data_IF_793147658405
#
_entry.id   IF_793147658405
#
_cell.length_a   1.000
_cell.length_b   1.000
_cell.length_c   1.000
_cell.angle_alpha   90.00
_cell.angle_beta   90.00
_cell.angle_gamma   90.00
#
_symmetry.space_group_name_H-M   'P 1'
#
loop_
_entity.id
_entity.type
_entity.pdbx_description
1 polymer ?
#
# COMPACT_ATOMS: atom_id res chain seq x y z
N UNK A 1 -32.36 44.61 -33.05
CA UNK A 1 -32.75 44.46 -31.79
C UNK A 1 -32.30 43.32 -31.57
N UNK A 2 -32.22 42.58 -30.59
CA UNK A 2 -31.48 42.06 -29.76
C UNK A 2 -31.32 40.18 -30.14
N UNK A 3 -30.80 39.90 -30.72
CA UNK A 3 -30.67 38.02 -30.67
C UNK A 3 -30.20 37.97 -29.45
N UNK A 4 -31.02 36.95 -28.46
CA UNK A 4 -30.65 36.80 -27.07
C UNK A 4 -29.59 35.40 -27.35
N UNK A 5 -28.10 35.80 -26.87
CA UNK A 5 -27.02 35.10 -26.65
C UNK A 5 -27.48 34.20 -25.36
N UNK A 6 -27.92 33.31 -25.08
CA UNK A 6 -27.87 32.13 -24.27
C UNK A 6 -26.92 31.33 -24.13
N UNK A 7 -26.41 31.45 -23.08
CA UNK A 7 -24.89 31.34 -23.01
C UNK A 7 -24.67 29.25 -23.35
N UNK A 8 -23.61 29.51 -24.61
CA UNK A 8 -22.61 27.77 -24.05
C UNK A 8 -22.30 27.21 -23.20
N UNK A 9 -22.29 26.26 -22.26
CA UNK A 9 -21.43 25.79 -21.30
C UNK A 9 -21.72 26.58 -19.91
N UNK A 10 -23.03 26.31 -19.65
CA UNK A 10 -23.31 26.67 -18.33
C UNK A 10 -22.32 25.43 -17.71
N UNK A 11 -21.49 25.44 -16.68
CA UNK A 11 -20.97 24.56 -15.45
C UNK A 11 -19.95 23.62 -15.91
N UNK A 12 -18.42 24.40 -15.54
CA UNK A 12 -17.55 22.98 -15.76
C UNK A 12 -18.13 22.01 -14.53
N UNK A 13 -18.18 20.59 -14.86
CA UNK A 13 -18.30 19.69 -14.16
C UNK A 13 -17.13 19.75 -13.55
N UNK A 14 -17.96 19.93 -11.63
CA UNK A 14 -17.20 20.02 -10.46
C UNK A 14 -16.97 18.30 -11.21
N UNK A 15 -15.47 18.30 -11.79
CA UNK A 15 -14.72 17.64 -11.21
C UNK A 15 -14.23 16.85 -9.95
N UNK A 16 -14.98 16.45 -8.91
CA UNK A 16 -14.43 15.93 -8.00
C UNK A 16 -13.45 15.02 -8.48
N UNK A 17 -12.30 15.12 -7.74
CA UNK A 17 -11.33 14.43 -8.41
C UNK A 17 -11.32 12.85 -8.06
N UNK A 18 -11.97 12.05 -9.25
CA UNK A 18 -12.33 10.25 -8.68
C UNK A 18 -11.05 10.00 -7.93
N UNK A 19 -11.55 9.51 -7.02
CA UNK A 19 -10.95 9.50 -5.54
C UNK A 19 -9.66 7.93 -5.78
N UNK A 20 -8.78 8.24 -6.63
CA UNK A 20 -7.79 7.50 -6.83
C UNK A 20 -6.78 7.54 -5.78
N UNK A 21 -7.26 6.44 -5.00
CA UNK A 21 -6.20 5.99 -3.89
C UNK A 21 -5.35 4.98 -4.26
N UNK A 22 -4.28 5.35 -4.89
CA UNK A 22 -3.20 4.79 -5.51
C UNK A 22 -2.42 4.43 -4.15
N UNK A 23 -3.13 4.05 -3.67
CA UNK A 23 -2.90 3.30 -1.80
C UNK A 23 -2.48 1.75 -2.27
N UNK A 24 -0.57 1.64 -1.83
CA UNK A 24 -0.09 0.41 -2.22
C UNK A 24 -0.86 -0.42 -0.96
N UNK A 25 -1.30 -1.87 -1.52
CA UNK A 25 -1.77 -2.86 -0.86
C UNK A 25 -0.77 -3.67 -0.72
N UNK A 26 -0.57 -4.13 0.46
CA UNK A 26 0.79 -5.23 1.12
C UNK A 26 -0.28 -6.55 1.48
N UNK A 27 -0.45 -7.61 0.63
CA UNK A 27 -0.66 -8.51 2.04
C UNK A 27 0.59 -9.02 2.49
N UNK A 28 1.03 -9.57 3.38
CA UNK A 28 2.07 -10.21 4.21
C UNK A 28 1.02 -11.69 4.42
N UNK A 29 1.71 -12.44 4.28
CA UNK A 29 1.35 -14.22 4.16
C UNK A 29 -0.12 -14.32 4.50
N UNK A 30 -0.77 -14.20 3.35
CA UNK A 30 -2.55 -13.83 2.85
C UNK A 30 -2.67 -15.42 3.97
N UNK A 31 -2.03 -16.75 3.52
CA UNK A 31 -2.39 -17.81 3.80
C UNK A 31 -0.99 -18.51 4.10
N UNK A 32 -0.42 -18.18 4.95
CA UNK A 32 0.69 -19.29 5.60
C UNK A 32 0.32 -20.56 5.42
N UNK A 33 1.11 -21.36 4.46
CA UNK A 33 0.34 -22.44 3.99
C UNK A 33 1.01 -23.48 5.26
N UNK A 34 0.30 -23.88 6.27
CA UNK A 34 1.09 -24.91 7.25
C UNK A 34 2.01 -26.03 6.76
N UNK A 35 2.78 -26.01 5.21
CA UNK A 35 3.70 -26.12 5.21
C UNK A 35 4.89 -26.20 5.00
N UNK A 36 4.88 -24.77 5.40
CA UNK A 36 6.00 -24.11 5.51
C UNK A 36 6.57 -23.19 7.03
N UNK A 37 7.08 -23.96 8.06
CA UNK A 37 7.42 -23.48 9.55
C UNK A 37 8.06 -22.55 9.52
N UNK A 38 9.66 -22.38 8.44
CA UNK A 38 10.26 -21.38 8.62
C UNK A 38 10.70 -20.51 7.02
N UNK A 39 11.18 -19.62 6.84
CA UNK A 39 11.39 -19.32 5.50
C UNK A 39 11.46 -17.54 5.58
N UNK A 40 12.29 -17.04 4.15
CA UNK A 40 12.51 -15.96 4.12
C UNK A 40 11.78 -15.65 2.68
N UNK A 41 11.34 -14.54 2.40
CA UNK A 41 10.72 -13.60 1.23
C UNK A 41 11.61 -12.58 0.65
N UNK A 42 12.13 -12.32 -0.14
CA UNK A 42 12.66 -11.20 -0.17
C UNK A 42 12.37 -10.38 -1.80
N UNK A 43 12.26 -9.72 -2.19
CA UNK A 43 11.83 -9.02 -3.90
C UNK A 43 10.45 -9.09 -3.84
N UNK A 44 9.50 -8.92 -3.09
CA UNK A 44 8.43 -9.23 -3.42
C UNK A 44 8.04 -7.35 -3.90
N UNK A 45 7.45 -7.37 -5.14
CA UNK A 45 6.63 -6.08 -5.55
C UNK A 45 5.48 -5.93 -5.02
N UNK A 46 4.91 -5.39 -4.73
CA UNK A 46 3.65 -4.80 -4.18
C UNK A 46 3.67 -3.74 -5.39
N UNK A 47 1.96 -3.41 -5.68
CA UNK A 47 1.46 -2.74 -6.50
C UNK A 47 1.93 -1.00 -6.18
N UNK A 48 2.46 0.22 -6.83
CA UNK A 48 2.83 1.31 -6.08
C UNK A 48 4.30 1.64 -6.07
N UNK A 49 5.26 0.27 -6.44
CA UNK A 49 6.64 0.05 -6.68
C UNK A 49 7.40 -0.05 -5.47
N UNK A 50 6.88 -0.75 -4.52
CA UNK A 50 6.99 -1.31 -3.21
C UNK A 50 7.83 -2.55 -3.30
N UNK A 51 8.98 -2.15 -2.80
CA UNK A 51 9.78 -3.55 -2.78
C UNK A 51 9.77 -4.56 -1.25
N UNK A 52 9.46 -5.66 -0.70
CA UNK A 52 8.97 -6.26 0.41
C UNK A 52 9.90 -7.49 0.54
N UNK A 53 10.20 -7.66 1.93
CA UNK A 53 10.86 -8.77 2.30
C UNK A 53 10.36 -9.09 3.63
N UNK A 54 10.20 -10.38 4.21
CA UNK A 54 9.56 -11.18 4.97
C UNK A 54 10.05 -11.87 5.47
N UNK A 55 10.22 -12.63 6.18
CA UNK A 55 11.07 -13.42 7.14
C UNK A 55 9.98 -13.88 8.51
N UNK A 56 9.66 -15.08 8.63
CA UNK A 56 9.21 -15.96 9.68
C UNK A 56 9.51 -17.32 9.97
N UNK A 57 9.45 -17.73 11.25
CA UNK A 57 9.93 -18.91 11.47
C UNK A 57 8.63 -19.69 12.47
N UNK A 58 8.61 -20.60 12.61
CA UNK A 58 7.31 -20.97 13.61
C UNK A 58 5.93 -20.73 12.82
N UNK A 59 5.65 -20.59 11.71
CA UNK A 59 5.05 -19.80 11.22
C UNK A 59 4.26 -18.34 11.84
N UNK A 60 5.31 -17.64 12.53
CA UNK A 60 5.45 -16.51 13.18
C UNK A 60 6.29 -15.41 12.22
N UNK A 61 5.46 -14.37 11.87
CA UNK A 61 6.46 -13.37 11.18
C UNK A 61 7.89 -12.53 12.14
N UNK A 62 8.85 -12.74 11.78
CA UNK A 62 10.27 -12.53 12.93
C UNK A 62 10.13 -11.24 12.29
N UNK A 63 10.24 -11.10 10.98
CA UNK A 63 10.97 -9.22 10.09
C UNK A 63 10.46 -9.37 9.20
N UNK A 64 9.55 -8.11 8.97
CA UNK A 64 9.84 -7.54 7.47
C UNK A 64 9.97 -6.05 7.58
N UNK A 65 10.33 -5.91 6.00
CA UNK A 65 10.87 -4.79 5.49
C UNK A 65 9.86 -4.41 4.54
N UNK A 66 10.08 -3.40 4.28
CA UNK A 66 9.23 -2.57 2.88
C UNK A 66 10.40 -1.33 2.80
N UNK A 67 10.66 -1.12 1.72
CA UNK A 67 11.28 0.04 0.74
C UNK A 67 10.03 0.74 -0.55
N UNK A 68 10.10 1.85 -0.09
CA UNK A 68 9.09 2.29 -1.08
C UNK A 68 9.72 3.51 -1.94
N UNK A 69 9.93 3.27 -3.18
CA UNK A 69 10.14 4.01 -4.29
C UNK A 69 9.69 5.40 -4.38
N UNK A 70 8.42 5.12 -4.04
CA UNK A 70 7.59 6.56 -4.10
C UNK A 70 7.02 6.89 -2.94
N UNK A 71 6.88 8.26 -2.82
CA UNK A 71 6.14 9.00 -1.48
C UNK A 71 4.48 8.58 -1.84
N UNK A 72 4.05 6.80 -0.74
CA UNK A 72 2.52 6.71 -1.08
C UNK A 72 1.93 6.35 0.04
N UNK A 73 0.99 6.26 0.14
CA UNK A 73 0.75 5.51 1.54
C UNK A 73 0.41 3.93 0.84
N UNK A 74 0.90 3.45 2.12
CA UNK A 74 0.79 1.83 1.98
C UNK A 74 -0.06 1.25 3.03
N UNK A 75 -1.01 0.14 2.60
CA UNK A 75 -1.60 -0.25 3.48
C UNK A 75 -0.57 -1.83 3.28
N UNK A 76 -0.66 -2.12 4.53
CA UNK A 76 -0.13 -3.46 4.70
C UNK A 76 -1.40 -4.38 5.62
N UNK A 77 -1.35 -5.32 5.57
CA UNK A 77 -2.19 -6.40 5.91
C UNK A 77 -1.52 -7.97 6.07
N UNK A 78 -1.29 -8.32 7.44
CA UNK A 78 -0.92 -9.48 8.25
C UNK A 78 -1.61 -10.19 8.64
N UNK A 79 -2.28 -11.41 9.05
CA UNK A 79 -2.82 -12.54 9.92
C UNK A 79 -4.38 -11.52 10.31
N UNK A 80 -4.98 -10.94 9.44
CA UNK A 80 -6.35 -10.32 9.82
C UNK A 80 -5.73 -9.11 9.88
N UNK A 81 -4.95 -8.10 10.41
CA UNK A 81 -4.69 -7.02 10.73
C UNK A 81 -4.32 -6.01 9.94
N UNK A 82 -5.08 -4.73 9.51
CA UNK A 82 -4.68 -4.03 8.60
C UNK A 82 -3.73 -2.83 9.48
N UNK A 83 -2.79 -2.09 9.22
CA UNK A 83 -1.82 -0.87 9.13
C UNK A 83 -1.61 0.07 7.87
N UNK A 84 -2.11 1.12 8.02
CA UNK A 84 -1.76 2.43 6.82
C UNK A 84 -0.58 3.08 7.63
N UNK A 85 0.20 2.79 6.76
CA UNK A 85 1.57 3.95 6.63
C UNK A 85 1.88 4.81 5.36
N UNK A 86 2.23 6.46 5.97
CA UNK A 86 2.58 6.62 4.59
C UNK A 86 4.46 6.56 4.91
N UNK A 87 4.52 5.79 3.53
CA UNK A 87 5.89 5.72 3.31
C UNK A 87 6.59 6.52 2.48
N UNK A 88 7.69 7.02 2.46
CA UNK A 88 8.06 7.91 2.12
C UNK A 88 9.19 7.29 0.82
N UNK A 89 9.30 8.15 -0.42
CA UNK A 89 10.33 7.54 -1.57
C UNK A 89 11.68 7.28 -0.71
N UNK A 90 12.24 6.40 -1.18
CA UNK A 90 13.67 6.00 -0.29
C UNK A 90 13.49 5.33 0.81
N UNK A 91 12.70 5.68 1.42
CA UNK A 91 12.89 5.27 3.12
C UNK A 91 12.39 3.54 2.80
N UNK A 92 13.43 3.20 3.86
CA UNK A 92 13.11 1.35 4.39
C UNK A 92 12.82 1.58 5.20
N UNK A 93 11.27 1.00 5.93
CA UNK A 93 10.48 0.68 6.81
C UNK A 93 10.78 -0.63 7.49
N UNK A 94 10.97 -1.08 8.69
CA UNK A 94 10.98 -2.03 9.45
C UNK A 94 10.07 -2.42 10.48
N UNK A 95 9.37 -3.26 10.63
CA UNK A 95 7.90 -4.02 10.92
C UNK A 95 8.50 -5.34 12.05
N UNK A 96 8.68 -5.35 13.15
CA UNK A 96 8.71 -6.54 13.85
C UNK A 96 7.02 -7.43 13.61
N UNK A 97 7.40 -8.33 14.69
CA UNK A 97 6.37 -9.45 15.11
C UNK A 97 4.63 -8.74 14.98
N UNK A 98 5.12 -7.40 15.80
CA UNK A 98 3.97 -6.85 16.23
C UNK A 98 3.33 -5.50 15.33
N UNK A 99 3.88 -5.63 14.05
CA UNK A 99 3.46 -4.28 13.33
C UNK A 99 4.08 -3.04 13.83
N UNK A 100 5.27 -2.98 14.63
CA UNK A 100 5.60 -2.41 15.40
C UNK A 100 6.74 -1.14 14.02
N UNK A 101 6.28 -0.05 13.94
CA UNK A 101 7.43 0.64 13.33
C UNK A 101 8.49 1.46 14.24
N UNK A 102 9.53 1.84 14.34
CA UNK A 102 10.01 2.51 15.22
C UNK A 102 9.92 4.05 14.78
#
# INVERSE_FOLDING_TARGET
>A
MLLQSDDPYGTPTSLTPVQTGDAAFLHLLPALPSAFPEGDVRGLRARGGLEVAIAWQDGKLVKATFNSKESKPVKIRYAGREKEIQAKAGQTYELGPTLTVP
#
